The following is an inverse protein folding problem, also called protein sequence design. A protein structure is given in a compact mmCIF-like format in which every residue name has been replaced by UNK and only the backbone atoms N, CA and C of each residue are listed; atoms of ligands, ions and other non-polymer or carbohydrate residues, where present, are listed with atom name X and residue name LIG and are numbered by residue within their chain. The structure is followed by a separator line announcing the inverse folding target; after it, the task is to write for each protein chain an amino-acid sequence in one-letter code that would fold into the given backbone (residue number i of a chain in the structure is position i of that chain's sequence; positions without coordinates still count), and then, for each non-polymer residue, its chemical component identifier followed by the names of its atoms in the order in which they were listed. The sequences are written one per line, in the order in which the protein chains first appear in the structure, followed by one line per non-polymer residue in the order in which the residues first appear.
data_IF_413626519872
#
_entry.id   IF_413626519872
#
_cell.length_a   1.000
_cell.length_b   1.000
_cell.length_c   1.000
_cell.angle_alpha   90.00
_cell.angle_beta   90.00
_cell.angle_gamma   90.00
#
_symmetry.space_group_name_H-M   'P 1'
#
loop_
_entity.id
_entity.type
_entity.pdbx_description
1 polymer ?
#
# COMPACT_ATOMS: atom_id res chain seq x y z
N UNK A 1 17.76 7.16 -9.04
CA UNK A 1 16.83 5.95 -9.10
C UNK A 1 16.10 5.66 -7.59
N UNK A 2 15.06 5.97 -7.26
CA UNK A 2 14.81 5.78 -5.72
C UNK A 2 13.45 5.99 -5.85
N UNK A 3 12.63 6.87 -6.20
CA UNK A 3 11.47 7.31 -6.06
C UNK A 3 10.10 5.98 -6.70
N UNK A 4 10.85 5.26 -7.29
CA UNK A 4 9.56 4.31 -7.97
C UNK A 4 9.55 3.00 -7.36
N UNK A 5 10.26 2.76 -6.58
CA UNK A 5 10.69 0.83 -6.07
C UNK A 5 9.78 1.05 -4.80
N UNK A 6 9.65 1.85 -4.28
CA UNK A 6 8.97 2.16 -3.01
C UNK A 6 7.34 2.10 -3.42
N UNK A 7 6.89 2.59 -4.31
CA UNK A 7 5.32 2.66 -4.90
C UNK A 7 5.10 1.29 -5.24
N UNK A 8 5.87 0.83 -6.21
CA UNK A 8 5.66 -1.00 -6.69
C UNK A 8 5.61 -1.50 -5.68
N UNK A 9 6.89 -1.67 -4.69
CA UNK A 9 6.82 -2.79 -3.49
C UNK A 9 5.29 -2.16 -2.73
N UNK A 10 5.16 -1.07 -2.03
CA UNK A 10 4.21 -0.92 -1.59
C UNK A 10 2.88 -1.47 -2.13
N UNK A 11 2.30 -1.13 -3.35
CA UNK A 11 1.53 -1.50 -4.05
C UNK A 11 1.37 -3.33 -4.40
N UNK A 12 2.93 -4.00 -3.99
CA UNK A 12 2.82 -5.51 -4.05
C UNK A 12 2.10 -5.71 -2.66
N UNK A 13 2.61 -5.14 -1.44
CA UNK A 13 2.60 -5.85 -0.24
C UNK A 13 0.72 -5.56 -0.04
N UNK A 14 0.27 -4.69 -0.42
CA UNK A 14 -1.02 -4.23 -0.10
C UNK A 14 -1.84 -5.52 -1.23
N UNK A 15 -1.19 -5.60 -2.02
CA UNK A 15 -1.92 -6.96 -3.13
C UNK A 15 -1.88 -8.59 -2.30
N UNK A 16 -0.58 -8.67 -1.76
CA UNK A 16 -0.57 -9.92 -1.05
C UNK A 16 -1.23 -9.94 0.48
N UNK A 17 -1.91 -9.03 0.80
CA UNK A 17 -2.14 -8.69 2.02
C UNK A 17 -1.11 -8.69 3.41
N UNK A 18 0.12 -8.31 2.54
CA UNK A 18 1.42 -8.11 3.59
C UNK A 18 1.46 -7.32 4.83
N UNK A 19 0.52 -7.25 5.63
CA UNK A 19 0.18 -5.84 6.86
C UNK A 19 1.73 -5.79 7.17
N UNK A 20 2.91 -6.30 7.76
CA UNK A 20 4.12 -6.06 7.67
C UNK A 20 4.91 -5.13 7.30
N UNK A 21 4.79 -5.87 5.95
CA UNK A 21 5.13 -4.92 5.28
C UNK A 21 4.34 -3.70 4.77
N UNK A 22 3.15 -3.50 4.45
CA UNK A 22 2.77 -2.48 4.49
C UNK A 22 3.24 -1.21 5.49
N UNK A 23 3.37 -1.48 6.83
CA UNK A 23 3.43 -0.60 7.77
C UNK A 23 5.07 -0.33 7.62
N UNK A 24 5.62 -1.55 7.58
CA UNK A 24 7.10 -1.04 7.56
C UNK A 24 7.54 -0.17 6.12
N UNK A 25 6.84 -0.34 5.02
CA UNK A 25 7.21 1.26 3.95
C UNK A 25 6.51 2.44 4.35
N UNK A 26 5.44 2.42 5.33
CA UNK A 26 4.42 3.49 5.61
C UNK A 26 5.63 4.39 6.48
N UNK A 27 6.21 3.33 7.30
CA UNK A 27 7.18 3.83 8.61
C UNK A 27 8.46 4.82 7.48
N UNK A 28 8.45 3.94 6.57
CA UNK A 28 9.70 4.39 5.90
C UNK A 28 9.75 5.73 5.06
N UNK A 29 8.48 6.18 5.34
CA UNK A 29 7.50 7.33 4.36
C UNK A 29 7.17 6.86 2.94
N UNK A 30 6.94 6.20 3.14
CA UNK A 30 6.02 5.60 2.04
C UNK A 30 4.59 6.57 1.52
N UNK A 31 4.29 7.00 0.28
CA UNK A 31 2.81 7.89 0.37
C UNK A 31 1.96 6.92 0.36
N UNK A 32 1.19 6.98 1.63
CA UNK A 32 -0.10 6.10 1.44
C UNK A 32 -1.52 6.77 0.51
N UNK A 33 -1.03 8.24 -0.08
CA UNK A 33 -1.82 8.05 -0.84
C UNK A 33 -1.44 8.14 -2.41
N UNK A 34 -0.13 7.32 -2.43
CA UNK A 34 -0.06 6.52 -4.08
C UNK A 34 -1.12 6.40 -4.93
N UNK A 35 -0.86 6.13 -6.18
CA UNK A 35 -1.84 6.42 -7.16
C UNK A 35 -0.84 4.92 -7.72
N UNK A 36 -1.11 3.98 -8.53
CA UNK A 36 -0.59 3.13 -9.43
C UNK A 36 -1.97 2.96 -10.20
N UNK A 37 -1.34 3.07 -11.62
CA UNK A 37 -2.41 2.60 -12.41
C UNK A 37 -4.25 3.19 -12.51
N UNK A 38 -4.03 4.22 -12.05
CA UNK A 38 -5.69 5.07 -11.45
C UNK A 38 -6.17 4.15 -10.34
N UNK A 39 -5.54 3.10 -9.72
CA UNK A 39 -5.94 3.07 -8.04
C UNK A 39 -5.00 3.45 -7.19
N UNK A 40 -5.91 3.62 -6.37
CA UNK A 40 -5.05 4.29 -4.74
C UNK A 40 -4.52 2.56 -4.06
N UNK A 41 -3.78 2.83 -2.78
CA UNK A 41 -3.47 1.63 -2.06
C UNK A 41 -4.88 0.95 -1.53
N UNK A 42 -5.46 2.48 -1.27
CA UNK A 42 -7.64 2.02 -0.60
C UNK A 42 -7.73 0.95 -2.13
N UNK A 43 -8.04 1.45 -2.92
CA UNK A 43 -8.74 0.54 -4.03
C UNK A 43 -8.14 -0.81 -4.07
N UNK A 44 -7.01 -0.77 -4.19
CA UNK A 44 -6.39 -2.15 -4.09
C UNK A 44 -6.32 -2.83 -2.84
N UNK A 45 -6.43 -2.28 -1.73
CA UNK A 45 -6.43 -3.28 -0.39
C UNK A 45 -8.38 -3.58 -0.17
N UNK A 46 -9.08 -2.83 -0.89
CA UNK A 46 -10.68 -3.40 -1.14
C UNK A 46 -11.05 -4.58 -1.89
N UNK A 47 -10.10 -4.16 -3.34
CA UNK A 47 -10.39 -5.10 -4.39
C UNK A 47 -9.81 -6.31 -3.79
N UNK A 48 -8.88 -6.63 -2.70
CA UNK A 48 -8.14 -7.86 -2.60
C UNK A 48 -9.34 -8.19 -1.46
N UNK A 49 -10.06 -7.85 -0.88
CA UNK A 49 -10.64 -7.80 0.84
C UNK A 49 -9.68 -7.97 1.80
N UNK A 50 -8.51 -7.13 1.78
CA UNK A 50 -7.87 -6.95 2.65
C UNK A 50 -8.12 -6.24 4.02
N UNK A 51 -9.15 -6.32 4.91
CA UNK A 51 -9.70 -5.03 5.36
C UNK A 51 -8.64 -4.28 6.67
N UNK A 52 -7.40 -5.68 6.94
CA UNK A 52 -7.35 -4.79 8.40
C UNK A 52 -6.08 -3.88 7.33
N UNK A 53 -5.56 -4.36 6.02
CA UNK A 53 -4.79 -3.22 5.30
C UNK A 53 -5.67 -1.98 5.16
N UNK A 54 -6.93 -2.05 4.77
CA UNK A 54 -7.98 -1.28 4.59
C UNK A 54 -8.39 -0.10 5.87
N UNK A 55 -8.07 -0.73 7.21
CA UNK A 55 -8.00 -0.21 8.34
C UNK A 55 -7.38 0.68 8.55
N UNK A 56 -5.67 0.15 8.83
CA UNK A 56 -4.42 1.01 8.71
C UNK A 56 -4.15 2.31 7.49
N UNK A 57 -5.14 2.30 6.74
CA UNK A 57 -4.68 3.20 5.66
C UNK A 57 -6.28 4.04 5.96
N UNK A 58 -6.95 4.25 6.59
CA UNK A 58 -7.83 5.30 7.35
C UNK A 58 -7.92 5.90 8.00
N UNK A 59 -7.24 4.73 9.44
CA UNK A 59 -6.45 5.33 11.10
C UNK A 59 -5.36 6.97 10.26
#
# INVERSE_FOLDING_TARGET
MSSSQSIDDLFQAVERGDIDEVNRLISEGADVNAVKDNNTLLHCAAMYDHAEIVKDLLD
#
